data_IF_541125004008
#
_entry.id   IF_541125004008
#
_cell.length_a   1.000
_cell.length_b   1.000
_cell.length_c   1.000
_cell.angle_alpha   90.00
_cell.angle_beta   90.00
_cell.angle_gamma   90.00
#
_symmetry.space_group_name_H-M   'P 1'
#
loop_
_entity.id
_entity.type
_entity.pdbx_description
1 polymer ?
#
# COMPACT_ATOMS: atom_id res chain seq x y z
N UNK A 1 2.29 -20.33 -35.00
CA UNK A 1 3.49 -19.06 -34.57
C UNK A 1 2.39 -17.65 -35.06
N UNK A 2 1.83 -17.44 -36.20
CA UNK A 2 0.62 -16.13 -36.49
C UNK A 2 0.10 -15.57 -35.42
N UNK A 3 -0.62 -16.68 -35.19
CA UNK A 3 -1.65 -16.45 -33.68
C UNK A 3 -1.34 -16.11 -32.73
N UNK A 4 -0.04 -16.13 -32.30
CA UNK A 4 0.79 -15.38 -30.88
C UNK A 4 1.30 -13.95 -31.22
N UNK A 5 1.14 -13.77 -32.25
CA UNK A 5 1.25 -11.88 -32.57
C UNK A 5 0.16 -11.63 -32.78
N UNK A 6 -1.10 -11.55 -33.21
CA UNK A 6 -2.25 -11.21 -33.08
C UNK A 6 -3.10 -10.91 -31.73
N UNK A 7 -2.83 -11.98 -30.92
CA UNK A 7 -2.93 -12.05 -29.41
C UNK A 7 -2.31 -11.07 -28.40
N UNK A 8 -1.11 -10.71 -28.46
CA UNK A 8 -0.25 -9.95 -28.07
C UNK A 8 -0.25 -8.41 -27.40
N UNK A 9 -0.94 -7.79 -28.87
CA UNK A 9 -1.47 -6.28 -28.99
C UNK A 9 -2.36 -6.18 -28.20
N UNK A 10 -3.84 -7.18 -28.82
CA UNK A 10 -4.82 -7.26 -27.87
C UNK A 10 -4.65 -7.24 -26.36
N UNK A 11 -3.90 -7.92 -26.28
CA UNK A 11 -3.52 -8.35 -24.16
C UNK A 11 -3.12 -7.19 -23.79
N UNK A 12 -2.06 -6.14 -24.09
CA UNK A 12 -1.82 -4.94 -24.26
C UNK A 12 -2.47 -4.05 -24.25
N UNK A 13 -3.35 -4.27 -25.32
CA UNK A 13 -4.37 -2.82 -25.44
C UNK A 13 -5.48 -3.08 -24.57
N UNK A 14 -6.32 -4.00 -23.78
CA UNK A 14 -6.81 -4.60 -23.00
C UNK A 14 -6.29 -4.14 -21.30
N UNK A 15 -4.89 -4.45 -21.02
CA UNK A 15 -4.70 -4.16 -19.74
C UNK A 15 -4.17 -3.09 -19.49
N UNK A 16 -3.49 -1.97 -21.05
CA UNK A 16 -3.01 -0.61 -20.71
C UNK A 16 -4.23 0.20 -20.22
N UNK A 17 -5.52 0.31 -20.59
CA UNK A 17 -6.61 0.89 -20.44
C UNK A 17 -7.21 0.57 -18.92
N UNK A 18 -7.02 0.00 -18.07
CA UNK A 18 -7.40 -0.52 -16.78
C UNK A 18 -6.22 -0.31 -15.49
N UNK A 19 -4.81 -0.30 -16.40
CA UNK A 19 -4.02 0.29 -15.48
C UNK A 19 -3.92 1.36 -15.35
N UNK A 20 -4.15 2.23 -16.80
CA UNK A 20 -4.64 3.98 -16.31
C UNK A 20 -5.77 4.32 -15.98
N UNK A 21 -6.14 3.70 -15.92
CA UNK A 21 -7.66 4.52 -15.39
C UNK A 21 -7.82 3.77 -13.95
N UNK A 22 -7.12 2.88 -13.35
CA UNK A 22 -6.80 2.67 -11.72
C UNK A 22 -5.55 4.11 -11.23
N UNK A 23 -5.32 4.81 -12.10
CA UNK A 23 -4.18 5.86 -11.69
C UNK A 23 -4.87 7.19 -11.72
N UNK A 24 -6.03 7.64 -12.09
CA UNK A 24 -6.92 8.74 -12.90
C UNK A 24 -8.12 9.28 -12.20
N UNK A 25 -8.71 8.72 -10.93
CA UNK A 25 -9.70 9.10 -10.27
C UNK A 25 -9.67 8.47 -8.67
N UNK A 26 -9.93 9.53 -8.11
CA UNK A 26 -10.37 9.53 -6.54
C UNK A 26 -11.36 9.12 -6.00
N UNK A 27 -11.97 8.38 -7.06
CA UNK A 27 -12.99 7.45 -6.44
C UNK A 27 -12.79 5.79 -5.89
N UNK A 28 -13.02 5.56 -4.89
CA UNK A 28 -12.16 4.55 -4.10
C UNK A 28 -11.72 3.59 -5.48
N UNK A 29 -10.40 3.15 -5.28
CA UNK A 29 -10.36 2.18 -6.10
C UNK A 29 -10.45 0.85 -5.51
N UNK A 30 -11.58 0.25 -6.08
CA UNK A 30 -12.13 -0.93 -5.89
C UNK A 30 -11.11 -1.89 -6.65
N UNK A 31 -10.24 -2.01 -5.80
CA UNK A 31 -9.14 -3.09 -6.57
C UNK A 31 -10.27 -4.49 -6.16
N UNK A 32 -9.82 -5.90 -6.79
CA UNK A 32 -10.45 -6.99 -6.68
C UNK A 32 -10.59 -7.40 -5.32
N UNK A 33 -11.60 -8.10 -4.90
CA UNK A 33 -11.18 -8.59 -3.43
C UNK A 33 -10.30 -10.10 -2.90
N UNK A 34 -9.10 -9.61 -3.37
CA UNK A 34 -8.16 -10.33 -3.12
C UNK A 34 -7.78 -10.31 -1.87
N UNK A 35 -7.01 -11.54 -1.09
CA UNK A 35 -6.39 -11.33 0.38
C UNK A 35 -5.45 -10.32 0.18
N UNK A 36 -5.11 -9.35 0.95
CA UNK A 36 -3.92 -8.95 0.83
C UNK A 36 -3.34 -9.01 2.15
N UNK A 37 -1.83 -8.83 2.15
CA UNK A 37 -1.40 -8.88 3.54
C UNK A 37 -1.63 -7.10 4.43
N UNK A 38 -2.29 -7.24 5.87
CA UNK A 38 -2.08 -6.26 6.44
C UNK A 38 -1.10 -5.59 7.18
N UNK A 39 -0.84 -4.70 7.12
CA UNK A 39 0.37 -4.37 7.64
C UNK A 39 -0.08 -3.78 8.93
N UNK A 40 0.32 -4.13 10.50
CA UNK A 40 -0.37 -2.63 11.33
C UNK A 40 1.67 -1.89 11.80
N UNK A 41 1.66 -0.89 11.52
CA UNK A 41 2.28 0.03 11.66
C UNK A 41 2.50 0.50 12.60
N UNK A 42 3.09 0.41 13.81
CA UNK A 42 3.99 1.06 14.82
C UNK A 42 4.45 2.46 14.73
N UNK A 43 3.96 3.29 15.38
CA UNK A 43 5.32 4.62 15.50
C UNK A 43 4.94 5.16 16.81
N UNK A 44 5.92 6.28 16.74
CA UNK A 44 6.03 6.97 17.97
C UNK A 44 5.92 8.62 17.72
N UNK A 45 5.36 9.27 18.40
CA UNK A 45 5.41 10.50 18.42
C UNK A 45 6.24 11.08 19.19
N UNK A 46 7.25 11.94 18.34
CA UNK A 46 8.77 12.50 18.93
C UNK A 46 8.44 13.51 20.20
N UNK A 47 7.68 14.13 19.41
CA UNK A 47 7.08 15.41 20.78
C UNK A 47 5.98 14.87 22.21
N UNK A 48 5.44 13.75 21.99
CA UNK A 48 4.59 13.25 22.94
C UNK A 48 5.26 11.85 23.39
N UNK A 49 6.06 11.27 23.27
CA UNK A 49 6.37 9.83 23.75
C UNK A 49 5.32 9.21 23.53
N UNK A 50 3.94 9.42 23.02
CA UNK A 50 2.96 8.23 21.99
C UNK A 50 3.06 6.92 21.47
N UNK A 51 2.85 6.33 21.83
CA UNK A 51 2.89 4.96 20.18
C UNK A 51 1.56 5.09 19.71
N UNK A 52 1.64 5.00 19.01
CA UNK A 52 0.29 4.74 17.64
C UNK A 52 0.99 3.50 16.84
N UNK A 53 -0.64 3.05 16.64
CA UNK A 53 -0.55 1.74 15.69
C UNK A 53 -1.64 1.62 15.10
N UNK A 54 -1.39 1.17 13.58
CA UNK A 54 -2.69 1.77 12.92
C UNK A 54 -2.62 0.43 11.51
N UNK A 55 -3.66 -0.04 11.15
CA UNK A 55 -3.90 -0.98 10.16
C UNK A 55 -3.72 -0.67 8.76
N UNK A 56 -2.90 -0.85 7.89
CA UNK A 56 -2.80 -0.66 6.49
C UNK A 56 -2.94 -1.56 5.24
N UNK A 57 -3.70 -1.64 4.37
CA UNK A 57 -4.09 -2.69 3.15
C UNK A 57 -3.28 -2.45 2.46
N UNK A 58 -2.88 -1.11 2.00
CA UNK A 58 -2.16 -0.80 0.75
C UNK A 58 -0.53 -0.89 1.38
N UNK A 59 -0.26 -2.13 1.32
CA UNK A 59 0.73 -2.45 1.93
C UNK A 59 1.73 -3.27 0.28
N UNK A 60 3.06 -3.31 0.69
CA UNK A 60 3.48 -4.52 -0.35
C UNK A 60 5.23 -4.13 -0.03
N UNK A 61 5.94 -5.34 -0.46
CA UNK A 61 7.14 -5.66 -0.67
C UNK A 61 7.68 -5.24 -1.84
N UNK A 62 8.91 -4.04 -1.99
CA UNK A 62 9.20 -4.31 -3.35
C UNK A 62 10.60 -4.30 -4.08
N UNK A 63 11.53 -4.50 -2.36
CA UNK A 63 13.01 -5.14 -2.99
C UNK A 63 13.46 -6.51 -1.84
N UNK A 64 14.80 -7.33 -2.42
CA UNK A 64 15.00 -7.61 -0.82
C UNK A 64 16.27 -7.26 -0.78
N UNK A 65 17.31 -6.32 -2.07
CA UNK A 65 18.68 -6.08 -1.63
C UNK A 65 18.80 -4.59 -2.01
N UNK A 66 18.33 -3.66 -0.84
CA UNK A 66 17.88 -3.61 0.17
C UNK A 66 16.82 -4.02 0.52
N UNK A 67 16.08 -5.07 1.68
CA UNK A 67 15.24 -5.46 2.21
C UNK A 67 14.50 -4.09 2.12
N UNK A 68 13.18 -3.60 1.41
CA UNK A 68 12.65 -2.64 1.19
C UNK A 68 10.90 -2.84 1.21
N UNK A 69 10.30 -2.48 2.36
CA UNK A 69 8.70 -2.49 2.01
C UNK A 69 7.98 -0.91 1.68
N UNK A 70 6.13 -0.67 1.65
CA UNK A 70 5.81 0.23 1.30
C UNK A 70 4.63 0.28 2.29
N UNK A 71 3.95 1.34 2.91
CA UNK A 71 2.81 1.51 3.18
C UNK A 71 2.67 2.79 2.45
N UNK A 72 1.49 2.59 1.89
CA UNK A 72 0.50 3.68 1.58
C UNK A 72 -0.11 4.56 2.84
N UNK A 73 0.35 5.25 2.98
CA UNK A 73 -0.86 6.30 3.93
C UNK A 73 -1.73 7.47 3.49
N UNK A 74 -2.92 7.41 3.47
CA UNK A 74 -3.90 8.20 2.91
C UNK A 74 -3.84 9.79 3.79
N UNK A 75 -4.01 10.87 2.51
CA UNK A 75 -4.51 11.99 3.27
C UNK A 75 -5.90 12.76 2.92
N UNK A 76 -6.38 12.37 3.88
CA UNK A 76 -7.70 12.93 3.88
C UNK A 76 -7.95 14.06 4.18
N UNK A 77 -8.34 15.03 3.19
CA UNK A 77 -8.50 16.80 3.24
C UNK A 77 -7.22 17.48 3.35
N UNK A 78 -6.34 16.40 2.93
CA UNK A 78 -4.61 17.25 2.43
C UNK A 78 -3.83 16.50 3.60
N UNK A 79 -4.29 16.51 5.08
CA UNK A 79 -3.43 16.23 6.15
C UNK A 79 -2.97 14.75 6.46
N UNK A 80 -1.91 14.96 6.72
CA UNK A 80 -1.04 13.77 7.03
C UNK A 80 -2.16 12.68 8.23
N UNK A 81 -2.53 11.59 8.46
CA UNK A 81 -2.30 10.89 9.30
C UNK A 81 -0.99 10.41 10.39
N UNK A 82 -1.49 10.33 11.84
CA UNK A 82 -0.27 10.53 13.05
C UNK A 82 0.31 9.56 12.39
N UNK A 83 0.25 8.32 12.04
CA UNK A 83 1.31 7.66 11.48
C UNK A 83 2.27 8.26 10.31
N UNK A 84 1.64 8.90 9.47
CA UNK A 84 2.46 9.60 8.75
C UNK A 84 3.25 10.83 9.09
N UNK A 85 3.23 11.50 9.82
CA UNK A 85 3.67 12.55 10.73
C UNK A 85 4.59 11.74 11.38
N UNK A 86 4.52 10.90 12.12
CA UNK A 86 5.24 10.64 13.10
C UNK A 86 6.82 9.53 12.48
N UNK A 87 6.43 9.32 11.37
CA UNK A 87 7.32 8.49 10.49
C UNK A 87 7.98 9.39 9.72
N UNK A 88 7.84 11.05 9.18
CA UNK A 88 8.49 11.91 8.55
C UNK A 88 9.18 12.40 9.69
N UNK A 89 8.74 12.60 11.12
CA UNK A 89 9.68 12.79 12.18
C UNK A 89 10.80 12.24 12.21
N UNK A 90 10.61 11.27 12.65
CA UNK A 90 11.28 10.01 13.55
C UNK A 90 12.24 9.22 12.62
N UNK A 91 11.64 8.98 11.20
CA UNK A 91 12.07 8.14 10.03
C UNK A 91 12.35 6.79 10.62
N UNK A 92 11.04 6.24 11.65
CA UNK A 92 11.22 5.29 11.85
C UNK A 92 9.95 4.57 12.11
N UNK A 93 9.68 3.60 11.67
CA UNK A 93 8.64 2.41 12.03
C UNK A 93 8.84 1.04 12.18
N UNK A 94 7.70 0.32 12.49
CA UNK A 94 7.99 -1.10 12.49
C UNK A 94 6.46 -1.70 12.10
N UNK A 95 6.85 -2.27 10.53
CA UNK A 95 5.77 -3.58 10.20
C UNK A 95 5.11 -4.42 11.28
N UNK A 96 4.08 -4.78 11.44
CA UNK A 96 3.90 -5.97 12.44
C UNK A 96 3.01 -6.79 11.41
N UNK A 97 3.43 -8.12 10.70
CA UNK A 97 2.48 -8.96 10.89
C UNK A 97 1.84 -9.75 11.52
N UNK A 98 0.03 -9.77 11.11
CA UNK A 98 -0.42 -10.67 12.38
C UNK A 98 -1.12 -11.75 11.37
N UNK A 99 -0.94 -12.78 12.53
CA UNK A 99 -1.97 -14.11 12.44
C UNK A 99 -3.24 -13.50 12.29
N UNK A 100 -3.81 -14.82 12.05
CA UNK A 100 -5.75 -14.28 12.21
C UNK A 100 -5.89 -14.76 14.26
N UNK A 101 -4.82 -14.87 14.80
CA UNK A 101 -5.10 -14.87 16.18
C UNK A 101 -4.96 -13.54 17.13
N UNK A 102 -4.79 -13.09 16.09
CA UNK A 102 -4.23 -11.42 16.78
C UNK A 102 -5.84 -10.80 15.94
N UNK A 103 -6.85 -10.85 15.80
CA UNK A 103 -8.00 -10.07 14.60
C UNK A 103 -8.78 -10.35 15.18
N UNK A 104 -9.03 -10.27 16.61
CA UNK A 104 -10.53 -10.01 17.06
C UNK A 104 -10.68 -8.93 17.69
#
# INVERSE_FOLDING_TARGET
MLLFLLTFPLLLFYFYPVIVKLATHSESITIPKVPRPIAFASTIDQSTGKVNVAPFSFFNALGQDPPTVMISVSRPGGNLKDTGKNVIESKEFVVNIISEWFAE
#
